data_IF_505863571438
#
_entry.id   IF_505863571438
#
_cell.length_a   1.000
_cell.length_b   1.000
_cell.length_c   1.000
_cell.angle_alpha   90.00
_cell.angle_beta   90.00
_cell.angle_gamma   90.00
#
_symmetry.space_group_name_H-M   'P 1'
#
loop_
_entity.id
_entity.type
_entity.pdbx_description
1 polymer ?
#
# COMPACT_ATOMS: atom_id res chain seq x y z
N UNK A 1 -9.44 5.65 4.48
CA UNK A 1 -8.70 4.61 4.39
C UNK A 1 -9.60 3.69 5.14
N UNK A 2 -10.01 2.27 4.24
CA UNK A 2 -11.11 1.44 4.63
C UNK A 2 -9.55 0.31 4.99
N UNK A 3 -10.28 -0.99 5.87
CA UNK A 3 -9.79 -1.97 6.53
C UNK A 3 -9.09 -2.63 4.83
N UNK A 4 -10.03 -2.97 3.67
CA UNK A 4 -9.28 -3.27 2.31
C UNK A 4 -8.16 -2.71 1.97
N UNK A 5 -8.13 -1.42 1.92
CA UNK A 5 -7.13 -0.58 1.52
C UNK A 5 -5.79 -1.09 2.21
N UNK A 6 -5.64 -1.13 3.80
CA UNK A 6 -5.01 -1.69 4.48
C UNK A 6 -4.24 -2.98 3.80
N UNK A 7 -5.34 -3.92 3.48
CA UNK A 7 -4.77 -5.33 2.80
C UNK A 7 -3.81 -5.20 1.90
N UNK A 8 -4.29 -4.16 1.09
CA UNK A 8 -3.53 -4.03 -0.55
C UNK A 8 -2.07 -3.59 0.14
N UNK A 9 -2.04 -2.93 1.10
CA UNK A 9 -0.38 -2.30 0.85
C UNK A 9 0.15 -2.97 2.05
N UNK A 10 -0.48 -3.34 3.08
CA UNK A 10 0.18 -4.94 3.93
C UNK A 10 1.38 -5.52 4.20
N UNK A 11 1.50 -6.51 2.52
CA UNK A 11 2.53 -7.41 2.23
C UNK A 11 3.24 -6.65 1.17
N UNK A 12 3.35 -5.15 1.02
CA UNK A 12 4.33 -4.17 0.25
C UNK A 12 4.09 -4.80 -1.01
N UNK A 13 3.37 -5.20 -1.78
CA UNK A 13 2.70 -5.29 -3.10
C UNK A 13 2.13 -4.31 -4.04
N UNK A 14 1.43 -3.25 -3.52
CA UNK A 14 0.90 -2.24 -3.46
C UNK A 14 1.33 -1.17 -2.48
N UNK A 15 2.02 0.28 -3.38
CA UNK A 15 2.26 1.06 -2.36
C UNK A 15 0.60 2.31 -1.94
N UNK A 16 0.79 3.06 -0.93
CA UNK A 16 0.09 3.86 -0.49
C UNK A 16 -0.06 5.35 -1.42
N UNK A 17 0.88 5.42 -2.05
CA UNK A 17 0.58 6.72 -3.36
C UNK A 17 -0.18 6.58 -4.48
N UNK A 18 0.30 4.66 -4.94
CA UNK A 18 -1.07 4.02 -5.72
C UNK A 18 -2.65 4.18 -5.56
N UNK A 19 -2.66 3.72 -4.15
CA UNK A 19 -3.89 4.44 -3.94
C UNK A 19 -4.48 5.17 -3.85
N UNK A 20 -3.81 6.67 -3.60
CA UNK A 20 -3.85 8.15 -3.84
C UNK A 20 -4.80 8.22 -4.69
N UNK A 21 -3.55 7.74 -5.62
CA UNK A 21 -3.95 8.11 -7.17
C UNK A 21 -4.94 7.64 -7.67
N UNK A 22 -5.60 6.61 -7.26
CA UNK A 22 -6.57 5.56 -7.57
C UNK A 22 -8.21 6.00 -6.49
N UNK A 23 -7.82 7.58 -5.95
CA UNK A 23 -9.15 8.40 -5.16
C UNK A 23 -9.19 7.02 -3.59
N UNK A 24 -8.48 6.59 -3.67
CA UNK A 24 -9.00 5.40 -2.43
C UNK A 24 -8.39 5.80 -0.72
N UNK A 25 -6.80 6.39 -1.08
CA UNK A 25 -6.65 7.40 -0.16
C UNK A 25 -6.33 8.42 0.17
N UNK A 26 -6.60 9.52 0.81
CA UNK A 26 -6.42 10.78 1.03
C UNK A 26 -5.39 11.10 2.36
N UNK A 27 -4.81 12.08 1.58
CA UNK A 27 -2.90 12.95 1.90
C UNK A 27 -3.58 13.54 3.43
N UNK A 28 -3.54 13.33 4.20
CA UNK A 28 -3.72 14.13 5.40
C UNK A 28 -2.76 15.21 5.78
N UNK A 29 -1.23 15.08 5.24
CA UNK A 29 -0.31 15.64 5.98
C UNK A 29 0.56 15.43 4.94
N UNK A 30 1.54 16.69 4.24
CA UNK A 30 2.22 16.89 3.18
C UNK A 30 3.13 15.62 3.51
N UNK A 31 3.46 14.91 2.46
CA UNK A 31 4.49 13.93 2.11
C UNK A 31 4.66 12.31 3.13
N UNK A 32 3.01 12.39 3.83
CA UNK A 32 2.72 11.06 4.19
C UNK A 32 2.68 10.12 3.88
N UNK A 33 2.64 10.21 2.48
CA UNK A 33 2.34 9.45 1.31
C UNK A 33 3.55 8.61 1.29
N UNK A 34 4.65 9.73 0.93
CA UNK A 34 6.01 9.64 0.66
C UNK A 34 6.94 8.44 1.49
N UNK A 35 6.07 8.59 2.61
CA UNK A 35 6.93 8.37 3.91
C UNK A 35 6.28 6.81 4.10
N UNK A 36 4.82 6.78 3.56
CA UNK A 36 4.23 5.41 4.32
C UNK A 36 4.83 4.61 2.83
N UNK A 37 4.59 4.67 1.66
CA UNK A 37 5.44 4.09 0.72
C UNK A 37 6.79 3.51 1.12
N UNK A 38 7.27 4.29 1.59
CA UNK A 38 9.09 3.58 2.54
C UNK A 38 8.68 2.56 3.37
N UNK A 39 7.97 3.01 4.41
CA UNK A 39 7.46 1.83 5.48
C UNK A 39 6.97 0.21 4.62
N UNK A 40 6.15 0.74 3.76
CA UNK A 40 5.22 -0.51 3.25
C UNK A 40 6.03 -1.24 2.43
N UNK A 41 7.26 -0.90 2.07
CA UNK A 41 8.29 -0.87 0.84
C UNK A 41 8.62 -2.76 1.21
N UNK A 42 8.31 -3.44 0.63
CA UNK A 42 8.79 -5.05 0.30
C UNK A 42 9.64 -4.94 -0.43
N UNK A 43 11.02 -5.81 -0.16
CA UNK A 43 12.16 -5.84 -0.74
C UNK A 43 12.01 -7.30 -2.29
N UNK A 44 10.97 -7.65 -1.91
CA UNK A 44 10.05 -8.79 -2.80
C UNK A 44 8.99 -8.58 -3.05
N UNK A 45 7.96 -8.87 -3.96
CA UNK A 45 6.69 -8.83 -4.38
C UNK A 45 5.74 -9.85 -3.74
N UNK A 46 5.13 -9.67 -2.74
CA UNK A 46 4.70 -11.04 -2.71
C UNK A 46 3.83 -11.79 -3.44
N UNK A 47 3.86 -12.87 -3.47
CA UNK A 47 3.21 -14.13 -4.42
C UNK A 47 2.70 -15.24 -3.33
N UNK A 48 1.66 -16.22 -3.96
CA UNK A 48 1.13 -17.49 -3.77
C UNK A 48 2.15 -18.93 -3.75
N UNK A 49 2.55 -19.26 -3.54
CA UNK A 49 2.98 -20.26 -3.45
C UNK A 49 1.81 -21.73 -3.85
N UNK A 50 0.56 -21.68 -3.59
CA UNK A 50 0.04 -22.31 -3.48
C UNK A 50 -1.80 -22.43 -3.92
N UNK A 51 -1.76 -22.87 -5.01
CA UNK A 51 -3.39 -22.56 -5.64
C UNK A 51 -4.67 -23.60 -4.58
N UNK A 52 -5.38 -23.06 -4.33
CA UNK A 52 -6.38 -23.79 -3.12
C UNK A 52 -8.54 -22.98 -4.01
#
# INVERSE_FOLDING_TARGET
>A
MSADDLAVIYMGGSRPSELARAGRVIENSVGALGRADRMFMAARKPWNLVDF
#
